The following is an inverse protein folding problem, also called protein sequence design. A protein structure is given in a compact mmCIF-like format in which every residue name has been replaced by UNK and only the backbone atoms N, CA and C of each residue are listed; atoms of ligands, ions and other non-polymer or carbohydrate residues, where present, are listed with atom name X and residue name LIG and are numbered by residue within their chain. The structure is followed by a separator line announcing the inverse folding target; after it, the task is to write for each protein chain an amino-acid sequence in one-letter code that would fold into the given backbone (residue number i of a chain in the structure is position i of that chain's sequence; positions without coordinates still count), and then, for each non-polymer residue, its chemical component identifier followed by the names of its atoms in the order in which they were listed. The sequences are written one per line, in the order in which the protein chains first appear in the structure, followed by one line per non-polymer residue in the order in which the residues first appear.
data_IF_561117811899
#
_entry.id   IF_561117811899
#
_cell.length_a   1.000
_cell.length_b   1.000
_cell.length_c   1.000
_cell.angle_alpha   90.00
_cell.angle_beta   90.00
_cell.angle_gamma   90.00
#
_symmetry.space_group_name_H-M   'P 1'
#
loop_
_entity.id
_entity.type
_entity.pdbx_description
1 polymer ?
#
# COMPACT_ATOMS: atom_id res chain seq x y z
N UNK A 1 9.35 -4.68 12.88
CA UNK A 1 7.99 -5.02 14.33
C UNK A 1 6.92 -5.50 14.35
N UNK A 2 6.04 -4.74 13.08
CA UNK A 2 4.50 -4.48 13.09
C UNK A 2 4.74 -5.95 12.14
N UNK A 3 5.50 -6.83 11.22
CA UNK A 3 5.23 -8.15 10.70
C UNK A 3 4.84 -8.87 11.69
N UNK A 4 5.96 -9.40 12.54
CA UNK A 4 5.92 -10.31 13.27
C UNK A 4 4.55 -9.95 14.42
N UNK A 5 4.07 -9.09 15.00
CA UNK A 5 3.49 -9.27 15.19
C UNK A 5 1.64 -9.54 14.61
N UNK A 6 1.96 -9.35 13.50
CA UNK A 6 1.03 -10.15 12.84
C UNK A 6 0.91 -11.08 12.34
N UNK A 7 1.90 -11.75 11.85
CA UNK A 7 2.26 -13.21 11.56
C UNK A 7 1.86 -14.02 13.13
N UNK A 8 2.21 -13.18 14.00
CA UNK A 8 1.99 -13.84 15.67
C UNK A 8 0.49 -13.80 15.77
N UNK A 9 -0.02 -12.90 15.82
CA UNK A 9 -1.70 -12.75 15.49
C UNK A 9 -2.37 -13.51 14.90
N UNK A 10 -1.75 -13.85 13.94
CA UNK A 10 -2.97 -14.56 12.56
C UNK A 10 -2.48 -16.07 13.09
N UNK A 11 -1.15 -16.31 12.88
CA UNK A 11 -0.86 -17.96 13.57
C UNK A 11 -1.51 -18.21 14.49
N UNK A 12 -1.31 -17.28 15.78
CA UNK A 12 -2.70 -18.06 17.26
C UNK A 12 -3.81 -17.80 17.45
N UNK A 13 -4.64 -17.21 16.00
CA UNK A 13 -6.10 -16.66 16.79
C UNK A 13 -6.84 -17.29 15.16
N UNK A 14 -5.81 -18.09 14.33
CA UNK A 14 -6.56 -18.45 13.08
C UNK A 14 -7.64 -17.84 12.88
N UNK A 15 -6.85 -16.20 12.74
CA UNK A 15 -7.87 -15.39 12.16
C UNK A 15 -7.51 -14.40 10.63
N UNK A 16 -8.87 -13.75 9.74
CA UNK A 16 -8.61 -12.57 9.09
C UNK A 16 -8.39 -11.30 9.43
N UNK A 17 -7.48 -10.82 9.12
CA UNK A 17 -7.31 -9.01 9.18
C UNK A 17 -8.16 -8.22 8.70
N UNK A 18 -8.54 -7.07 9.23
CA UNK A 18 -9.61 -6.15 9.13
C UNK A 18 -8.94 -5.34 8.54
N UNK A 19 -8.74 -5.01 7.38
CA UNK A 19 -8.37 -3.94 6.52
C UNK A 19 -9.93 -3.27 6.06
N UNK A 20 -9.82 -1.31 6.41
CA UNK A 20 -10.91 -0.56 6.55
C UNK A 20 -9.98 0.46 5.82
N UNK A 21 -10.94 0.85 4.53
CA UNK A 21 -10.58 2.45 4.39
C UNK A 21 -11.05 3.23 4.51
N UNK A 22 -9.89 4.20 4.97
CA UNK A 22 -10.51 5.59 5.55
C UNK A 22 -11.50 6.64 4.78
N UNK A 23 -12.40 6.36 5.18
CA UNK A 23 -13.39 6.84 4.34
C UNK A 23 -13.96 8.39 5.12
N UNK A 24 -13.40 8.47 5.99
CA UNK A 24 -14.35 9.77 6.79
C UNK A 24 -13.37 9.29 8.30
N UNK A 25 -13.16 10.51 8.81
CA UNK A 25 -12.60 10.95 9.84
C UNK A 25 -13.45 9.90 11.15
N UNK A 26 -14.95 9.92 10.95
CA UNK A 26 -15.49 8.92 11.91
C UNK A 26 -15.14 7.75 11.62
N UNK A 27 -15.21 7.17 10.66
CA UNK A 27 -14.74 5.60 9.91
C UNK A 27 -13.25 5.30 10.72
N UNK A 28 -12.28 6.52 10.90
CA UNK A 28 -10.96 6.38 11.50
C UNK A 28 -11.11 6.28 13.09
N UNK A 29 -12.16 6.83 13.94
CA UNK A 29 -12.13 7.21 14.78
C UNK A 29 -13.20 6.08 15.40
N UNK A 30 -13.88 5.14 14.41
CA UNK A 30 -14.96 4.07 15.04
C UNK A 30 -13.27 2.86 14.75
N UNK A 31 -12.72 2.78 13.89
CA UNK A 31 -11.57 1.94 13.75
C UNK A 31 -11.00 1.78 15.03
N UNK A 32 -10.31 3.21 15.25
CA UNK A 32 -9.60 3.28 16.83
C UNK A 32 -10.32 2.30 18.24
N UNK A 33 -11.46 2.76 17.90
CA UNK A 33 -12.18 2.37 19.52
C UNK A 33 -12.53 0.74 19.17
N UNK A 34 -12.66 0.05 17.70
CA UNK A 34 -12.80 -1.10 17.48
C UNK A 34 -11.56 -1.74 17.89
N UNK A 35 -10.62 -1.46 17.43
CA UNK A 35 -9.27 -2.04 17.43
C UNK A 35 -8.72 -1.87 19.17
N UNK A 36 -9.19 -1.01 20.19
CA UNK A 36 -8.72 -0.85 21.31
C UNK A 36 -9.80 -2.10 22.42
N UNK A 37 -11.29 -1.60 22.02
CA UNK A 37 -12.20 -2.20 22.79
C UNK A 37 -11.76 -3.81 22.28
N UNK A 38 -11.24 -4.47 21.12
CA UNK A 38 -11.67 -6.29 21.12
C UNK A 38 -9.96 -6.52 21.35
N UNK A 39 -8.66 -5.07 21.05
CA UNK A 39 -7.81 -5.49 21.55
C UNK A 39 -6.72 -5.88 20.06
N UNK A 40 -7.48 -5.62 19.16
CA UNK A 40 -7.31 -6.95 17.86
C UNK A 40 -6.54 -5.84 16.79
N UNK A 41 -5.41 -6.07 16.25
CA UNK A 41 -5.25 -5.00 15.31
C UNK A 41 -5.95 -4.86 14.13
N UNK A 42 -5.79 -3.84 13.80
CA UNK A 42 -6.53 -3.02 11.98
C UNK A 42 -5.83 -2.67 11.57
N UNK A 43 -6.27 -2.73 10.31
CA UNK A 43 -4.99 -2.19 9.01
C UNK A 43 -5.91 -0.67 8.56
N UNK A 44 -5.77 0.34 8.56
CA UNK A 44 -6.39 1.24 7.99
C UNK A 44 -5.36 1.73 6.63
N UNK A 45 -6.03 1.29 5.80
CA UNK A 45 -5.71 1.14 4.16
C UNK A 45 -6.20 2.14 3.29
N UNK A 46 -5.32 3.29 3.37
CA UNK A 46 -5.80 4.54 2.65
C UNK A 46 -4.94 4.37 1.24
N UNK A 47 -6.32 4.92 0.43
CA UNK A 47 -5.46 5.01 -1.47
C UNK A 47 -4.99 6.36 -1.52
N UNK A 48 -4.25 6.67 -2.04
CA UNK A 48 -4.16 8.41 -2.39
C UNK A 48 -5.12 8.74 -2.75
N UNK A 49 -6.46 8.40 -3.16
CA UNK A 49 -7.21 9.50 -3.71
C UNK A 49 -8.14 9.91 -1.93
N UNK A 50 -7.93 9.09 -0.92
CA UNK A 50 -8.19 9.45 0.75
C UNK A 50 -7.58 10.20 1.37
N UNK A 51 -5.97 10.06 1.22
CA UNK A 51 -4.86 10.67 1.76
C UNK A 51 -3.71 10.47 0.60
N UNK A 52 -3.13 11.68 0.78
CA UNK A 52 -1.88 11.43 -0.44
C UNK A 52 -0.87 12.78 0.76
N UNK A 53 0.15 12.79 -0.41
CA UNK A 53 1.30 13.53 0.39
C UNK A 53 1.27 15.28 0.15
N UNK A 54 1.59 16.10 0.82
CA UNK A 54 1.02 17.50 0.87
C UNK A 54 1.26 18.26 -0.52
N UNK A 55 2.40 17.40 -1.36
CA UNK A 55 2.52 17.70 -2.72
C UNK A 55 1.64 17.66 -3.82
N UNK A 56 0.58 16.56 -3.44
CA UNK A 56 -0.51 16.43 -4.24
C UNK A 56 -1.73 16.91 -3.40
N UNK A 57 -1.60 17.81 -2.73
CA UNK A 57 -2.78 18.21 -1.78
C UNK A 57 -3.46 17.85 -0.76
N UNK A 58 -3.24 16.69 -0.25
CA UNK A 58 -3.76 15.68 0.57
C UNK A 58 -4.87 14.72 -0.26
N UNK A 59 -5.42 14.05 0.49
CA UNK A 59 -6.96 13.07 0.23
C UNK A 59 -7.74 14.21 0.17
N UNK A 60 -9.38 13.25 0.06
CA UNK A 60 -10.23 14.00 -0.15
C UNK A 60 -11.05 13.81 1.85
N UNK A 61 -10.31 12.85 1.83
CA UNK A 61 -10.31 12.72 3.65
C UNK A 61 -10.18 13.82 5.08
N UNK A 62 -11.05 14.88 5.23
CA UNK A 62 -10.11 16.29 5.67
C UNK A 62 -8.95 16.58 5.25
N UNK A 63 -9.08 16.50 3.86
CA UNK A 63 -7.38 16.96 3.12
C UNK A 63 -6.27 16.54 4.10
N UNK A 64 -6.36 15.72 4.90
CA UNK A 64 -5.45 14.82 5.18
C UNK A 64 -4.39 14.54 4.42
N UNK A 65 -3.00 15.25 4.58
CA UNK A 65 -2.10 14.90 4.07
C UNK A 65 -1.45 13.31 4.94
N UNK A 66 -0.60 12.60 4.34
CA UNK A 66 -0.05 11.27 4.85
C UNK A 66 0.62 11.63 6.23
N UNK A 67 1.18 12.74 6.49
CA UNK A 67 1.94 13.29 7.50
C UNK A 67 0.34 13.34 8.87
N UNK A 68 -0.56 13.84 8.36
CA UNK A 68 -1.71 14.80 8.77
C UNK A 68 -2.50 12.93 9.69
N UNK A 69 -2.82 12.89 8.52
CA UNK A 69 -3.16 11.08 9.14
C UNK A 69 -2.67 10.58 9.92
N UNK A 70 -1.53 10.06 9.97
CA UNK A 70 -0.43 9.40 10.63
C UNK A 70 -0.47 10.02 12.27
N UNK A 71 -0.48 11.32 12.13
CA UNK A 71 -0.15 12.14 13.28
C UNK A 71 -1.72 12.08 14.39
N UNK A 72 -2.72 11.97 13.40
CA UNK A 72 -3.95 11.88 13.83
C UNK A 72 -4.78 10.52 14.40
N UNK A 73 -3.67 9.69 13.55
CA UNK A 73 -3.93 8.01 14.30
C UNK A 73 -2.75 8.17 15.24
N UNK A 74 -1.99 8.66 15.32
CA UNK A 74 -0.92 8.06 16.30
C UNK A 74 -1.49 8.22 18.29
N UNK A 75 -2.09 9.88 17.73
CA UNK A 75 -2.77 10.31 19.38
C UNK A 75 -3.72 9.97 19.93
N UNK A 76 -4.19 8.84 18.97
CA UNK A 76 -5.63 8.24 19.39
C UNK A 76 -5.28 7.02 19.73
N UNK A 77 -4.56 6.61 18.97
CA UNK A 77 -4.21 4.87 18.88
C UNK A 77 -3.34 4.67 20.30
N UNK A 78 -3.44 4.60 21.36
CA UNK A 78 -2.45 5.00 22.54
C UNK A 78 -1.51 3.38 22.59
N UNK A 79 -2.57 2.36 22.34
CA UNK A 79 -2.41 0.98 22.32
C UNK A 79 -1.44 0.45 21.24
N UNK A 80 -0.99 1.12 20.10
CA UNK A 80 -0.79 0.72 18.97
C UNK A 80 -0.93 -0.85 18.14
N UNK A 81 -2.47 -0.81 18.15
CA UNK A 81 -3.39 -1.63 17.67
C UNK A 81 -3.75 -1.36 16.06
N UNK A 82 -3.21 0.19 15.80
CA UNK A 82 -3.34 0.25 14.46
C UNK A 82 -2.61 0.45 13.70
N UNK A 83 -2.99 -0.42 11.92
CA UNK A 83 -1.48 -0.80 11.15
C UNK A 83 -1.98 0.36 10.21
N UNK A 84 -0.98 1.78 10.10
CA UNK A 84 -1.40 2.42 8.55
C UNK A 84 -0.98 1.50 7.75
N UNK A 85 -1.26 1.91 6.23
CA UNK A 85 -1.28 0.62 5.02
C UNK A 85 -1.64 1.60 3.93
N UNK A 86 -0.49 2.08 3.02
CA UNK A 86 -1.24 2.65 1.92
C UNK A 86 -1.83 1.49 0.76
N UNK A 87 -2.91 1.72 0.14
CA UNK A 87 -3.62 1.30 -0.64
C UNK A 87 -3.27 1.64 -2.12
N UNK A 88 -3.44 0.63 -2.53
CA UNK A 88 -2.88 1.22 -4.26
C UNK A 88 -2.03 1.97 -4.58
N UNK A 89 -0.63 1.59 -4.19
CA UNK A 89 0.23 2.75 -4.57
C UNK A 89 0.86 2.66 -5.63
N UNK A 90 0.72 3.52 -6.76
CA UNK A 90 1.40 3.11 -8.07
C UNK A 90 0.92 4.41 -8.70
N UNK A 91 1.75 4.23 -10.04
CA UNK A 91 1.21 5.52 -11.20
C UNK A 91 -0.31 5.44 -11.39
N UNK A 92 -1.14 6.77 -12.10
CA UNK A 92 -2.12 6.75 -11.92
C UNK A 92 -3.44 6.52 -11.11
N UNK A 93 -2.77 6.44 -9.98
CA UNK A 93 -3.27 6.19 -8.50
C UNK A 93 -4.03 7.55 -7.97
N UNK A 94 -3.59 8.33 -8.50
CA UNK A 94 -4.14 9.61 -8.18
C UNK A 94 -4.67 10.55 -9.30
N UNK A 95 -5.85 11.54 -9.41
CA UNK A 95 -6.42 11.89 -9.97
C UNK A 95 -5.98 13.03 -11.14
N UNK A 96 -5.03 13.43 -9.89
CA UNK A 96 -4.11 14.48 -10.66
C UNK A 96 -3.19 14.36 -11.18
N UNK A 97 -2.75 12.97 -11.40
CA UNK A 97 -2.11 12.24 -13.23
C UNK A 97 -3.03 12.25 -13.79
N UNK A 98 -3.72 11.81 -13.73
CA UNK A 98 -4.84 11.11 -14.90
C UNK A 98 -5.53 12.41 -15.40
N UNK A 99 -5.46 13.56 -14.62
CA UNK A 99 -5.94 15.23 -15.22
C UNK A 99 -5.25 16.21 -15.76
N UNK A 100 -4.10 15.73 -15.60
CA UNK A 100 -2.31 16.13 -16.36
C UNK A 100 -1.92 15.28 -17.59
N UNK A 101 -2.71 14.20 -17.67
CA UNK A 101 -2.33 12.94 -18.73
C UNK A 101 -0.86 12.84 -18.55
N UNK A 102 -0.26 12.99 -17.34
CA UNK A 102 1.01 12.67 -17.03
C UNK A 102 1.52 11.40 -18.15
N UNK A 103 3.16 11.50 -18.13
CA UNK A 103 3.41 10.10 -18.90
C UNK A 103 3.64 9.16 -17.58
N UNK A 104 4.06 8.09 -18.51
CA UNK A 104 4.63 6.95 -17.32
C UNK A 104 5.69 7.74 -16.71
N UNK A 105 6.59 7.84 -16.87
CA UNK A 105 7.75 8.31 -16.02
C UNK A 105 7.48 9.18 -14.95
N UNK A 106 6.83 10.79 -15.69
CA UNK A 106 5.84 11.74 -14.26
C UNK A 106 5.19 10.78 -13.51
N UNK A 107 3.84 9.60 -14.06
CA UNK A 107 3.30 9.32 -13.22
C UNK A 107 4.41 8.09 -11.95
N UNK A 108 5.00 7.31 -12.49
CA UNK A 108 6.29 6.37 -11.80
C UNK A 108 7.00 7.62 -10.59
N UNK A 109 8.06 8.73 -11.04
CA UNK A 109 8.20 9.64 -10.22
C UNK A 109 7.23 10.08 -8.87
N UNK A 110 5.96 10.44 -9.45
CA UNK A 110 4.82 10.91 -8.44
C UNK A 110 4.56 9.63 -7.52
N UNK A 111 4.26 8.34 -7.83
CA UNK A 111 4.41 7.25 -7.08
C UNK A 111 5.04 7.28 -6.15
N UNK A 112 6.65 7.38 -6.17
CA UNK A 112 7.96 7.37 -5.42
C UNK A 112 7.25 8.61 -4.22
N UNK A 113 7.31 9.72 -4.74
CA UNK A 113 7.09 10.75 -3.98
C UNK A 113 6.14 10.49 -2.78
N UNK A 114 4.67 9.84 -3.43
CA UNK A 114 3.79 9.41 -2.55
C UNK A 114 4.25 8.35 -1.24
N UNK A 115 5.17 7.81 -2.09
CA UNK A 115 5.76 6.51 -0.99
C UNK A 115 6.51 6.89 0.40
N UNK A 116 7.45 7.74 -0.20
CA UNK A 116 8.30 8.73 0.40
C UNK A 116 7.63 9.44 1.16
N UNK A 117 6.58 10.19 1.07
CA UNK A 117 5.58 10.56 1.92
C UNK A 117 5.05 9.76 3.60
N UNK A 118 4.87 8.80 2.58
CA UNK A 118 3.84 7.80 3.60
C UNK A 118 4.67 6.79 4.14
N UNK A 119 6.45 6.67 3.74
CA UNK A 119 7.66 6.23 4.87
C UNK A 119 7.71 6.86 6.00
N UNK A 120 7.97 8.74 5.32
CA UNK A 120 8.35 9.60 6.53
C UNK A 120 6.90 9.61 7.26
N UNK A 121 6.49 9.98 7.01
CA UNK A 121 5.32 9.22 7.90
C UNK A 121 4.98 8.60 9.12
N UNK A 122 5.87 7.30 8.61
CA UNK A 122 5.75 6.00 9.06
C UNK A 122 4.16 5.32 9.19
N UNK A 123 3.95 5.34 8.07
CA UNK A 123 2.85 3.94 7.51
C UNK A 123 3.86 2.74 7.76
N UNK A 124 3.11 1.71 7.84
CA UNK A 124 3.95 -0.09 8.26
C UNK A 124 3.83 -0.54 7.22
N UNK A 125 2.35 -0.34 6.35
CA UNK A 125 2.62 -1.37 5.08
C UNK A 125 2.38 -0.56 3.72
N UNK A 126 3.33 -1.08 2.75
CA UNK A 126 2.88 -0.79 1.45
C UNK A 126 2.13 -1.48 0.23
N UNK A 127 1.09 -1.03 -0.41
CA UNK A 127 0.86 -1.76 -1.60
C UNK A 127 0.75 -1.24 -2.63
N UNK A 128 2.32 -1.66 -3.52
CA UNK A 128 2.71 -1.49 -4.89
C UNK A 128 1.55 -2.34 -5.90
N UNK A 129 1.17 -1.61 -6.70
CA UNK A 129 0.10 -1.69 -7.91
C UNK A 129 0.34 -0.30 -8.69
N UNK A 130 1.26 -0.88 -9.76
CA UNK A 130 1.31 -0.28 -10.81
C UNK A 130 0.43 -0.88 -12.14
N UNK A 131 -0.38 -1.21 -11.64
CA UNK A 131 -1.39 -1.94 -12.97
C UNK A 131 -2.01 -1.01 -13.70
N UNK A 132 -2.47 0.00 -13.67
CA UNK A 132 -2.95 1.19 -13.84
C UNK A 132 -1.98 1.82 -14.67
N UNK A 133 -2.83 1.80 -16.49
CA UNK A 133 -2.35 2.45 -17.20
C UNK A 133 -3.10 3.41 -17.94
N UNK A 134 -2.87 4.71 -18.35
CA UNK A 134 -4.32 5.42 -18.97
C UNK A 134 -4.00 5.93 -20.22
N UNK A 135 -2.84 5.16 -20.80
CA UNK A 135 -2.42 5.42 -22.48
C UNK A 135 -2.30 4.01 -23.40
N UNK A 136 -2.36 2.76 -22.88
CA UNK A 136 -2.24 1.28 -23.07
C UNK A 136 -3.01 0.46 -21.85
N UNK A 137 -3.03 -0.34 -22.28
CA UNK A 137 -2.90 -1.58 -21.55
C UNK A 137 -1.67 -2.51 -21.33
N UNK A 138 -0.99 -2.54 -20.09
CA UNK A 138 0.20 -2.95 -19.81
C UNK A 138 0.06 -4.50 -19.65
N UNK A 139 1.24 -5.59 -20.74
CA UNK A 139 1.19 -6.70 -20.43
C UNK A 139 1.85 -7.01 -18.75
N UNK A 140 1.71 -8.06 -18.61
CA UNK A 140 1.91 -8.60 -16.89
C UNK A 140 3.46 -8.70 -16.75
N UNK A 141 4.55 -8.53 -17.93
CA UNK A 141 5.85 -8.39 -17.54
C UNK A 141 6.20 -6.70 -17.29
N UNK A 142 5.42 -5.81 -18.63
CA UNK A 142 5.29 -4.14 -18.01
C UNK A 142 4.78 -3.80 -16.73
N UNK A 143 3.93 -4.55 -16.02
CA UNK A 143 3.70 -4.25 -14.84
C UNK A 143 4.45 -4.92 -13.58
N UNK A 144 5.05 -5.83 -14.09
CA UNK A 144 6.41 -6.31 -13.19
C UNK A 144 7.31 -6.07 -13.80
N UNK A 145 8.17 -5.48 -14.14
CA UNK A 145 9.14 -3.97 -13.99
C UNK A 145 8.87 -2.59 -13.66
N UNK A 146 7.46 -2.37 -13.31
CA UNK A 146 7.49 -1.10 -12.54
C UNK A 146 6.78 -1.57 -11.22
N UNK A 147 6.86 -2.62 -11.19
CA UNK A 147 6.56 -2.92 -9.11
C UNK A 147 7.90 -3.06 -9.15
N UNK A 148 9.31 -4.11 -9.80
CA UNK A 148 10.46 -3.54 -9.97
C UNK A 148 10.91 -2.64 -8.74
N UNK A 149 10.53 -1.65 -10.12
CA UNK A 149 11.32 -0.43 -9.47
C UNK A 149 10.63 0.46 -8.70
N UNK A 150 9.57 0.69 -8.23
CA UNK A 150 9.12 1.08 -7.00
C UNK A 150 9.31 -0.12 -5.40
N UNK A 151 9.22 -1.31 -5.86
CA UNK A 151 9.65 -2.30 -4.83
C UNK A 151 11.13 -1.93 -4.13
N UNK A 152 12.11 -1.61 -5.21
CA UNK A 152 13.24 -1.46 -5.17
C UNK A 152 13.59 0.06 -4.27
N UNK A 153 12.74 1.12 -5.15
CA UNK A 153 13.22 2.59 -4.52
C UNK A 153 12.44 2.25 -3.10
N UNK A 154 11.46 2.04 -3.00
CA UNK A 154 10.28 1.72 -1.36
C UNK A 154 11.08 0.98 -0.43
N UNK A 155 11.98 -0.48 -0.54
CA UNK A 155 12.26 -0.67 0.19
C UNK A 155 14.56 -0.30 0.75
N UNK A 156 14.90 0.77 -0.36
CA UNK A 156 16.13 0.81 -0.25
C UNK A 156 15.97 2.41 0.48
N UNK A 157 15.02 3.30 0.59
CA UNK A 157 14.28 4.29 1.16
C UNK A 157 14.13 3.87 2.97
N UNK A 158 13.33 2.98 2.46
CA UNK A 158 13.19 2.57 4.22
C UNK A 158 14.58 1.88 5.18
N UNK A 159 15.37 1.25 4.13
CA UNK A 159 16.23 0.76 4.79
C UNK A 159 17.33 2.04 5.41
N UNK A 160 17.55 3.29 4.64
CA UNK A 160 17.87 4.40 4.71
C UNK A 160 17.14 5.23 5.75
N UNK A 161 16.01 4.67 6.21
CA UNK A 161 15.34 5.86 7.19
C UNK A 161 15.14 4.56 8.54
N UNK A 162 15.90 2.85 8.26
CA UNK A 162 15.80 2.17 9.43
C UNK A 162 14.59 2.03 9.71
N UNK A 163 13.33 1.64 9.34
CA UNK A 163 12.19 1.15 8.84
C UNK A 163 11.92 0.16 8.53
N UNK A 164 10.99 -0.44 9.32
CA UNK A 164 11.03 -2.12 9.03
C UNK A 164 9.24 -2.22 8.44
N UNK A 165 9.70 -2.06 6.64
CA UNK A 165 8.04 -1.88 6.02
C UNK A 165 7.48 -3.87 5.93
N UNK A 166 6.03 -3.62 5.46
CA UNK A 166 5.58 -4.79 5.29
C UNK A 166 5.18 -4.05 3.72
N UNK A 167 5.46 -5.36 2.98
CA UNK A 167 5.26 -4.67 1.35
C UNK A 167 3.91 -5.60 0.99
N UNK A 168 2.98 -5.44 0.06
CA UNK A 168 2.12 -5.87 -0.61
C UNK A 168 2.24 -5.59 -1.62
N UNK A 169 2.02 -6.68 -2.92
CA UNK A 169 1.64 -6.59 -4.12
C UNK A 169 0.60 -6.62 -4.77
N UNK A 170 0.41 -5.83 -5.93
CA UNK A 170 -1.19 -6.43 -6.85
C UNK A 170 -0.54 -5.55 -8.18
N UNK A 171 -1.15 -6.81 -9.23
CA UNK A 171 -1.18 -6.90 -10.63
C UNK A 171 -2.39 -7.16 -11.34
N UNK A 172 -3.37 -6.79 -10.37
CA UNK A 172 -4.83 -7.09 -10.94
C UNK A 172 -5.30 -6.01 -12.09
N UNK A 173 -5.71 -6.17 -12.71
CA UNK A 173 -6.87 -4.87 -13.62
C UNK A 173 -8.02 -4.36 -12.59
N UNK A 174 -7.73 -3.24 -12.24
CA UNK A 174 -8.85 -2.53 -11.59
C UNK A 174 -10.75 -2.69 -12.75
N UNK A 175 -10.33 -3.19 -13.68
CA UNK A 175 -11.68 -3.34 -14.41
C UNK A 175 -12.42 -5.06 -14.09
N UNK A 176 -12.62 -5.42 -12.97
CA UNK A 176 -13.23 -6.53 -12.39
C UNK A 176 -12.94 -8.19 -13.04
N UNK A 177 -11.53 -7.46 -13.90
CA UNK A 177 -10.78 -9.20 -14.47
C UNK A 177 -10.96 -9.96 -13.30
N UNK A 178 -10.59 -11.07 -12.77
CA UNK A 178 -10.14 -12.34 -12.20
C UNK A 178 -8.65 -12.30 -12.72
N UNK A 179 -7.72 -12.12 -11.74
CA UNK A 179 -6.52 -13.00 -12.06
C UNK A 179 -6.11 -14.24 -12.30
N UNK A 180 -5.77 -14.83 -13.27
CA UNK A 180 -5.72 -16.33 -13.42
C UNK A 180 -4.85 -16.78 -12.08
N UNK A 181 -4.96 -17.96 -12.49
CA UNK A 181 -3.81 -18.90 -11.17
C UNK A 181 -2.51 -18.60 -11.88
N UNK A 182 -2.64 -19.09 -13.24
CA UNK A 182 -1.04 -18.89 -14.08
C UNK A 182 -0.61 -17.88 -14.04
N UNK A 183 -1.02 -16.41 -13.78
CA UNK A 183 -0.90 -14.93 -13.87
C UNK A 183 -0.08 -14.63 -12.19
N UNK A 184 -1.21 -15.39 -11.51
CA UNK A 184 -0.46 -15.18 -9.81
C UNK A 184 1.21 -15.95 -9.96
N UNK A 185 0.81 -17.22 -10.20
CA UNK A 185 1.62 -18.50 -9.62
C UNK A 185 3.45 -17.66 -10.30
N UNK A 186 3.06 -17.45 -12.31
CA UNK A 186 3.96 -16.46 -12.66
C UNK A 186 4.21 -14.97 -11.36
N UNK A 187 3.66 -14.28 -11.31
CA UNK A 187 4.06 -13.17 -10.62
C UNK A 187 5.09 -13.55 -9.17
N UNK A 188 4.28 -14.74 -8.41
CA UNK A 188 5.29 -15.15 -7.20
C UNK A 188 6.48 -15.43 -7.67
N UNK A 189 6.67 -16.70 -8.70
CA UNK A 189 7.42 -16.82 -9.41
C UNK A 189 9.12 -15.80 -9.38
N UNK A 190 8.33 -14.44 -10.49
CA UNK A 190 9.48 -13.89 -11.02
C UNK A 190 9.92 -12.75 -9.46
N UNK A 191 8.69 -12.48 -8.78
CA UNK A 191 9.03 -12.19 -7.59
C UNK A 191 10.01 -12.25 -6.59
N UNK A 192 10.12 -13.68 -6.35
CA UNK A 192 11.22 -14.53 -5.73
C UNK A 192 12.39 -14.65 -6.60
N UNK A 193 12.67 -14.30 -7.91
CA UNK A 193 13.96 -14.28 -8.53
C UNK A 193 14.29 -13.20 -8.08
N UNK A 194 13.40 -12.01 -9.04
CA UNK A 194 14.06 -10.33 -7.94
C UNK A 194 14.38 -10.26 -6.93
N UNK A 195 13.86 -10.48 -5.85
CA UNK A 195 13.94 -10.47 -4.33
C UNK A 195 15.33 -10.89 -4.12
N UNK A 196 15.37 -12.42 -4.36
CA UNK A 196 16.70 -12.94 -4.20
C UNK A 196 17.83 -12.69 -4.76
N UNK A 197 17.97 -12.09 -6.00
CA UNK A 197 18.60 -11.62 -7.09
C UNK A 197 19.69 -10.37 -6.22
N UNK A 198 18.07 -9.42 -5.70
CA UNK A 198 18.47 -7.99 -5.18
C UNK A 198 19.01 -8.23 -3.24
N UNK A 199 18.87 -9.08 -2.81
CA UNK A 199 19.00 -9.36 -1.12
C UNK A 199 18.11 -8.60 -0.87
N UNK A 200 16.61 -8.81 -1.20
CA UNK A 200 15.89 -7.94 -0.99
C UNK A 200 14.73 -8.30 -0.27
N UNK A 201 13.95 -8.53 0.93
CA UNK A 201 12.70 -9.07 1.59
C UNK A 201 11.41 -9.25 0.69
N UNK A 202 10.99 -10.54 0.73
CA UNK A 202 9.87 -11.05 0.01
C UNK A 202 8.64 -10.28 0.23
N UNK A 203 7.42 -9.73 -0.57
CA UNK A 203 6.31 -9.37 0.05
C UNK A 203 5.55 -10.18 1.14
N UNK A 204 5.04 -9.61 1.86
CA UNK A 204 4.41 -10.70 3.09
C UNK A 204 2.82 -10.97 2.32
N UNK A 205 2.44 -9.93 1.19
CA UNK A 205 0.96 -9.79 0.85
C UNK A 205 1.10 -10.06 -0.45
N UNK A 206 0.01 -10.32 -1.01
CA UNK A 206 -0.04 -10.42 -2.64
C UNK A 206 -1.93 -10.44 -3.12
N UNK A 207 -1.92 -9.62 -3.40
CA UNK A 207 -3.78 -9.16 -4.08
C UNK A 207 -3.81 -10.07 -4.78
N UNK A 208 -5.38 -10.66 -4.69
CA UNK A 208 -5.85 -11.65 -5.28
C UNK A 208 -7.23 -11.44 -5.54
N UNK A 209 -7.68 -11.11 -6.89
CA UNK A 209 -9.01 -10.46 -6.96
C UNK A 209 -10.03 -11.56 -7.39
N UNK A 210 -11.14 -11.85 -6.40
CA UNK A 210 -11.69 -13.40 -6.87
C UNK A 210 -12.99 -13.16 -7.39
N UNK A 211 -13.13 -11.37 -7.84
CA UNK A 211 -14.16 -10.90 -8.16
C UNK A 211 -14.83 -10.10 -7.34
N UNK A 212 -16.12 -9.77 -8.30
CA UNK A 212 -17.24 -8.42 -7.45
C UNK A 212 -18.65 -9.29 -7.08
#
# INVERSE_FOLDING_TARGET
MVQKYLENYRYNRNCTLLGVGPMSKNCVDASIELAEKYKSPLLLIASRRQIDSEQFGGGYVENWTSKNFADYVRDKDVNKNIILARDHGGPWQSELEKNQNMSLKEAMQSAKDSFQADIDAGFHMLHIDPSIDIHARPSIDQILERVYELYEFCWSYAQHKKQDLIFEIGTEEQNGGNNSKEELEYTLEKMKVFCSSNKIKFPSFVVIQAGT
#
